data_IF_793985917518
#
_entry.id   IF_793985917518
#
_cell.length_a   1.000
_cell.length_b   1.000
_cell.length_c   1.000
_cell.angle_alpha   90.00
_cell.angle_beta   90.00
_cell.angle_gamma   90.00
#
_symmetry.space_group_name_H-M   'P 1'
#
loop_
_entity.id
_entity.type
_entity.pdbx_description
1 polymer ?
#
# COMPACT_ATOMS: atom_id res chain seq x y z
N UNK A 1 -19.90 -5.92 0.58
CA UNK A 1 -18.66 -4.48 0.03
C UNK A 1 -18.10 -5.25 -1.73
N UNK A 2 -17.84 -4.43 -2.45
CA UNK A 2 -17.33 -5.14 -3.58
C UNK A 2 -15.58 -4.95 -3.80
N UNK A 3 -15.18 -6.09 -4.06
CA UNK A 3 -13.79 -6.42 -4.50
C UNK A 3 -12.80 -5.28 -5.34
N UNK A 4 -12.27 -4.95 -5.01
CA UNK A 4 -11.08 -3.73 -5.47
C UNK A 4 -10.97 -4.14 -6.81
N UNK A 5 -10.78 -5.22 -7.28
CA UNK A 5 -10.35 -6.27 -8.96
C UNK A 5 -11.31 -6.06 -10.21
N UNK A 6 -11.98 -5.77 -8.98
CA UNK A 6 -13.39 -6.04 -9.81
C UNK A 6 -14.15 -4.27 -10.76
N UNK A 7 -13.24 -3.42 -10.00
CA UNK A 7 -13.72 -2.15 -10.15
C UNK A 7 -12.69 -1.06 -10.53
N UNK A 8 -11.48 -1.27 -10.06
CA UNK A 8 -10.49 -0.28 -10.24
C UNK A 8 -10.32 0.25 -11.49
N UNK A 9 -10.77 -0.09 -12.79
CA UNK A 9 -10.97 0.42 -13.90
C UNK A 9 -12.02 2.15 -13.75
N UNK A 10 -13.41 1.62 -13.05
CA UNK A 10 -14.30 2.06 -12.68
C UNK A 10 -13.97 3.21 -12.05
N UNK A 11 -12.82 2.97 -10.87
CA UNK A 11 -12.51 3.91 -9.53
C UNK A 11 -11.48 5.18 -10.80
N UNK A 12 -11.00 4.50 -11.39
CA UNK A 12 -9.76 5.12 -12.21
C UNK A 12 -10.39 6.19 -12.69
N UNK A 13 -11.52 5.83 -13.23
CA UNK A 13 -12.39 6.75 -14.46
C UNK A 13 -13.43 7.95 -13.98
N UNK A 14 -13.59 7.63 -12.53
CA UNK A 14 -13.72 8.68 -11.50
C UNK A 14 -13.14 9.74 -11.18
N UNK A 15 -11.79 9.18 -10.50
CA UNK A 15 -11.15 9.82 -10.69
C UNK A 15 -9.99 11.02 -11.69
N UNK A 16 -10.17 10.33 -12.31
CA UNK A 16 -9.84 11.47 -13.97
C UNK A 16 -11.08 12.06 -14.23
N UNK A 17 -11.80 11.32 -14.11
CA UNK A 17 -13.24 12.51 -14.47
C UNK A 17 -13.31 13.80 -13.43
N UNK A 18 -13.13 13.37 -11.78
CA UNK A 18 -12.95 14.20 -10.72
C UNK A 18 -12.59 15.40 -11.12
N UNK A 19 -11.24 15.11 -11.74
CA UNK A 19 -10.13 16.47 -11.86
C UNK A 19 -10.52 16.88 -12.96
N UNK A 20 -10.88 16.34 -14.15
CA UNK A 20 -11.70 17.26 -15.03
C UNK A 20 -12.49 17.98 -14.72
N UNK A 21 -13.90 17.89 -13.69
CA UNK A 21 -14.74 18.60 -13.21
C UNK A 21 -14.34 19.07 -11.56
N UNK A 22 -13.39 19.38 -11.85
CA UNK A 22 -12.97 19.36 -10.18
C UNK A 22 -14.01 19.11 -8.77
N UNK A 23 -14.44 17.87 -8.86
CA UNK A 23 -15.33 17.16 -8.05
C UNK A 23 -15.01 16.52 -7.56
N UNK A 24 -14.72 16.22 -6.51
CA UNK A 24 -14.25 14.75 -5.73
C UNK A 24 -15.47 13.81 -5.47
N UNK A 25 -15.11 12.70 -6.61
CA UNK A 25 -16.53 11.33 -6.23
C UNK A 25 -16.44 10.30 -5.46
N UNK A 26 -14.87 10.46 -4.69
CA UNK A 26 -14.34 9.56 -3.81
C UNK A 26 -15.60 8.97 -2.70
N UNK A 27 -16.28 9.78 -2.06
CA UNK A 27 -17.40 9.84 -1.05
C UNK A 27 -18.04 9.51 -1.55
N UNK A 28 -18.64 9.22 -3.17
CA UNK A 28 -19.29 8.03 -3.50
C UNK A 28 -19.63 6.74 -3.28
N UNK A 29 -17.85 6.66 -3.62
CA UNK A 29 -17.42 5.14 -3.97
C UNK A 29 -18.10 4.09 -2.48
N UNK A 30 -17.91 4.68 -1.59
CA UNK A 30 -18.60 3.91 -0.31
C UNK A 30 -19.99 3.57 0.05
N UNK A 31 -20.05 4.09 -0.87
CA UNK A 31 -22.50 3.55 -0.84
C UNK A 31 -22.67 2.59 -1.81
N UNK A 32 -21.46 2.55 -3.07
CA UNK A 32 -21.96 1.40 -3.78
C UNK A 32 -21.66 0.15 -3.93
N UNK A 33 -22.34 -0.54 -4.12
CA UNK A 33 -22.55 -2.51 -3.81
C UNK A 33 -22.52 -3.12 -5.35
N UNK A 34 -22.50 -2.82 -6.15
CA UNK A 34 -22.54 -3.04 -7.60
C UNK A 34 -21.55 -2.51 -8.72
N UNK A 35 -21.08 -3.36 -9.57
CA UNK A 35 -19.86 -2.12 -10.60
C UNK A 35 -21.13 -1.77 -11.38
N UNK A 36 -22.26 -2.20 -11.36
CA UNK A 36 -22.94 -1.26 -12.38
C UNK A 36 -23.47 0.13 -12.02
N UNK A 37 -23.64 0.35 -10.33
CA UNK A 37 -23.99 1.86 -9.78
C UNK A 37 -22.52 2.13 -9.90
N UNK A 38 -21.43 1.76 -10.09
CA UNK A 38 -20.34 2.95 -10.69
C UNK A 38 -20.44 3.17 -12.61
N UNK A 39 -20.75 2.77 -13.07
CA UNK A 39 -20.93 2.80 -14.37
C UNK A 39 -22.04 3.74 -14.77
N UNK A 40 -23.10 3.37 -14.35
CA UNK A 40 -24.10 4.27 -14.42
C UNK A 40 -23.78 6.08 -13.61
N UNK A 41 -22.89 6.01 -12.90
CA UNK A 41 -22.72 7.32 -12.42
C UNK A 41 -21.75 7.79 -13.20
N UNK A 42 -20.85 6.99 -13.95
CA UNK A 42 -19.74 7.46 -15.35
C UNK A 42 -20.45 7.65 -16.21
N UNK A 43 -21.50 7.10 -16.79
CA UNK A 43 -22.43 7.27 -17.88
C UNK A 43 -23.36 9.09 -17.71
N UNK A 44 -23.88 9.07 -16.55
CA UNK A 44 -24.46 10.33 -15.93
C UNK A 44 -23.48 11.25 -16.32
N UNK A 45 -22.33 11.27 -15.37
CA UNK A 45 -21.12 12.54 -15.51
C UNK A 45 -21.24 12.50 -16.84
N UNK A 46 -20.86 11.82 -17.98
CA UNK A 46 -20.35 12.01 -19.47
C UNK A 46 -21.78 12.47 -20.21
N UNK A 47 -22.89 12.21 -19.78
CA UNK A 47 -24.14 12.83 -20.35
C UNK A 47 -23.83 14.25 -20.11
N UNK A 48 -23.65 14.66 -18.69
CA UNK A 48 -24.20 15.63 -18.09
C UNK A 48 -22.87 16.94 -18.99
N UNK A 49 -22.08 16.05 -19.17
CA UNK A 49 -20.98 16.64 -19.23
C UNK A 49 -20.78 17.00 -21.16
N UNK A 50 -21.20 16.35 -21.70
CA UNK A 50 -21.57 15.78 -23.42
C UNK A 50 -22.81 16.28 -23.56
N UNK A 51 -23.46 17.04 -23.14
CA UNK A 51 -25.36 17.61 -23.31
C UNK A 51 -25.74 16.56 -23.41
N UNK A 52 -25.20 15.21 -23.45
CA UNK A 52 -26.02 14.08 -24.22
C UNK A 52 -25.73 13.71 -25.72
N UNK A 53 -24.87 14.29 -25.81
CA UNK A 53 -23.83 13.76 -27.72
C UNK A 53 -23.00 12.34 -26.93
N UNK A 54 -24.14 11.71 -28.36
CA UNK A 54 -23.37 10.21 -27.92
C UNK A 54 -22.18 9.82 -28.43
N UNK A 55 -21.31 10.63 -29.86
CA UNK A 55 -20.16 10.88 -30.64
C UNK A 55 -18.68 11.53 -29.29
N UNK A 56 -19.25 12.42 -29.23
CA UNK A 56 -18.36 12.69 -27.76
C UNK A 56 -18.59 11.73 -26.54
N UNK A 57 -19.43 11.16 -25.95
CA UNK A 57 -19.48 10.63 -24.77
C UNK A 57 -18.68 9.21 -25.12
N UNK A 58 -18.74 8.32 -26.38
CA UNK A 58 -18.01 7.14 -26.90
C UNK A 58 -16.69 7.39 -26.99
N UNK A 59 -16.69 8.87 -27.41
CA UNK A 59 -14.47 9.12 -27.54
C UNK A 59 -14.41 9.59 -25.92
N UNK A 60 -14.97 10.13 -25.04
CA UNK A 60 -14.45 10.22 -23.82
C UNK A 60 -14.73 9.05 -23.17
N UNK A 61 -15.54 7.84 -23.33
CA UNK A 61 -15.15 6.58 -22.74
C UNK A 61 -13.91 5.84 -23.01
N UNK A 62 -13.66 6.08 -24.43
CA UNK A 62 -12.56 5.54 -25.36
C UNK A 62 -10.95 6.31 -24.31
N UNK A 63 -11.36 7.76 -24.07
CA UNK A 63 -9.69 7.98 -23.43
C UNK A 63 -9.75 7.65 -22.19
N UNK A 64 -10.82 7.55 -21.45
CA UNK A 64 -11.28 7.27 -20.22
C UNK A 64 -10.07 5.86 -20.16
N UNK A 65 -10.63 4.94 -21.08
CA UNK A 65 -10.20 3.83 -20.82
C UNK A 65 -8.68 3.80 -21.55
N UNK A 66 -7.87 4.43 -22.05
CA UNK A 66 -6.65 4.89 -22.84
C UNK A 66 -6.17 5.08 -21.60
N UNK A 67 -6.46 5.94 -21.21
CA UNK A 67 -5.76 6.95 -19.77
C UNK A 67 -5.67 5.72 -18.45
N UNK A 68 -6.63 4.90 -18.09
CA UNK A 68 -6.41 4.22 -17.09
C UNK A 68 -5.90 3.15 -17.33
N UNK A 69 -5.02 2.38 -18.63
CA UNK A 69 -4.12 1.57 -19.26
C UNK A 69 -2.78 2.28 -18.83
N UNK A 70 -2.26 3.67 -18.95
CA UNK A 70 -1.55 4.75 -18.80
C UNK A 70 -1.15 4.66 -17.26
N UNK A 71 -2.14 4.18 -16.30
CA UNK A 71 -1.77 4.24 -14.60
C UNK A 71 -2.06 3.13 -14.25
N UNK A 72 -2.42 2.00 -14.93
CA UNK A 72 -2.99 0.87 -14.14
C UNK A 72 -1.81 -0.72 -14.71
N UNK A 73 -1.12 -1.22 -13.42
CA UNK A 73 -0.25 -2.63 -14.34
C UNK A 73 -1.53 -3.77 -14.99
N UNK A 74 -1.59 -4.45 -15.23
CA UNK A 74 -2.38 -5.21 -15.27
C UNK A 74 -2.47 -6.46 -14.13
N UNK A 75 -4.06 -6.63 -13.68
CA UNK A 75 -4.25 -7.30 -12.74
C UNK A 75 -3.61 -8.57 -12.54
N UNK A 76 -3.54 -9.26 -13.47
CA UNK A 76 -2.96 -11.30 -13.73
C UNK A 76 -1.24 -11.01 -13.32
N UNK A 77 -0.64 -9.63 -13.37
CA UNK A 77 1.00 -10.05 -12.22
C UNK A 77 0.87 -10.15 -11.58
N UNK A 78 -0.63 -9.58 -10.44
CA UNK A 78 -0.41 -9.91 -9.17
C UNK A 78 -0.82 -11.09 -8.82
N UNK A 79 -0.77 -12.58 -9.90
CA UNK A 79 -0.75 -13.70 -9.70
C UNK A 79 0.29 -14.31 -9.11
N UNK A 80 1.56 -13.37 -9.30
CA UNK A 80 2.98 -14.14 -8.55
C UNK A 80 3.44 -14.09 -7.32
N UNK A 81 2.11 -13.18 -6.86
CA UNK A 81 2.00 -13.69 -5.20
C UNK A 81 1.05 -14.94 -4.84
N UNK A 82 -0.39 -14.75 -5.77
CA UNK A 82 -1.31 -16.04 -5.43
C UNK A 82 -0.51 -17.72 -5.08
N UNK A 83 -1.37 -18.64 -4.58
CA UNK A 83 -0.95 -19.58 -4.16
C UNK A 83 -0.32 -20.21 -2.76
N UNK A 84 0.58 -19.13 -2.18
CA UNK A 84 1.18 -19.17 -0.97
C UNK A 84 0.55 -18.25 0.21
N UNK A 85 0.06 -18.45 1.00
CA UNK A 85 -0.25 -17.37 2.63
C UNK A 85 1.08 -16.46 2.39
N UNK A 86 2.57 -17.04 2.20
CA UNK A 86 3.70 -16.15 2.94
C UNK A 86 3.65 -14.86 1.79
N UNK A 87 3.98 -15.51 0.53
CA UNK A 87 4.02 -14.35 -0.60
C UNK A 87 3.16 -13.40 -0.51
N UNK A 88 1.56 -13.69 0.17
CA UNK A 88 0.70 -12.36 0.20
C UNK A 88 0.97 -11.78 0.94
N UNK A 89 1.16 -12.38 2.13
CA UNK A 89 1.93 -11.60 3.78
C UNK A 89 3.60 -10.55 3.25
N UNK A 90 3.84 -11.23 2.51
CA UNK A 90 5.22 -10.54 2.37
C UNK A 90 4.47 -9.25 1.57
N UNK A 91 4.17 -9.17 0.14
CA UNK A 91 3.53 -8.47 -0.55
C UNK A 91 2.90 -7.03 -0.03
N UNK A 92 1.81 -7.32 0.92
CA UNK A 92 1.37 -7.29 2.13
C UNK A 92 1.98 -5.87 2.96
N UNK A 93 2.91 -7.08 3.63
CA UNK A 93 3.74 -6.03 4.32
C UNK A 93 4.64 -4.93 3.73
N UNK A 94 5.20 -5.31 2.69
CA UNK A 94 6.18 -4.65 1.85
C UNK A 94 5.28 -3.48 1.50
N UNK A 95 4.01 -3.16 1.40
CA UNK A 95 3.61 -1.79 0.88
C UNK A 95 3.71 -1.12 1.98
N UNK A 96 3.64 -1.42 3.06
CA UNK A 96 3.16 -0.51 4.42
C UNK A 96 4.75 0.19 4.85
N UNK A 97 6.02 -1.05 4.55
CA UNK A 97 7.33 -0.73 4.85
C UNK A 97 8.19 0.15 3.80
N UNK A 98 7.78 0.31 2.36
CA UNK A 98 8.50 0.84 1.35
C UNK A 98 7.57 1.44 0.51
N UNK A 99 7.52 2.27 0.28
CA UNK A 99 6.83 3.65 -0.34
C UNK A 99 7.11 3.30 -2.42
N UNK A 100 6.26 3.31 -2.63
CA UNK A 100 6.46 3.74 -4.12
C UNK A 100 6.73 5.12 -4.42
N UNK A 101 8.00 5.11 -5.14
CA UNK A 101 8.65 6.50 -5.19
C UNK A 101 8.69 6.91 -6.49
N UNK A 102 8.53 8.28 -7.10
CA UNK A 102 9.14 8.47 -8.83
C UNK A 102 10.52 8.05 -8.52
N UNK A 103 10.98 7.96 -10.10
CA UNK A 103 12.43 7.11 -10.38
C UNK A 103 13.20 8.97 -9.71
N UNK A 104 14.28 8.53 -8.89
CA UNK A 104 15.12 9.75 -8.67
C UNK A 104 14.94 10.02 -6.94
N UNK A 105 13.71 9.49 -6.43
CA UNK A 105 13.69 9.53 -4.80
C UNK A 105 13.85 8.30 -3.91
N UNK A 106 15.05 8.59 -2.98
CA UNK A 106 15.18 7.69 -2.59
C UNK A 106 15.17 7.75 -0.74
N UNK A 107 14.27 6.98 -0.22
CA UNK A 107 13.86 7.39 1.13
C UNK A 107 15.02 5.62 1.70
N UNK A 108 16.00 5.72 2.88
CA UNK A 108 16.30 5.06 3.45
C UNK A 108 14.91 4.48 4.19
N UNK A 109 15.34 2.91 3.97
CA UNK A 109 13.98 1.84 5.13
C UNK A 109 14.53 2.00 6.05
N UNK A 110 13.75 0.81 6.73
CA UNK A 110 14.95 0.02 8.16
C UNK A 110 15.75 -0.67 8.10
N UNK A 111 16.74 0.16 7.84
CA UNK A 111 18.38 -0.33 7.83
C UNK A 111 19.15 1.00 8.86
N UNK A 112 19.96 0.33 9.47
CA UNK A 112 21.01 1.01 10.12
C UNK A 112 21.87 2.22 9.48
N UNK A 113 21.54 3.01 8.50
CA UNK A 113 21.94 4.16 7.90
C UNK A 113 22.32 5.16 9.37
N UNK A 114 23.80 5.06 9.83
CA UNK A 114 24.80 6.33 10.52
C UNK A 114 24.79 7.16 9.67
N UNK A 115 24.30 7.94 9.57
CA UNK A 115 24.00 9.79 8.98
C UNK A 115 22.72 10.12 8.05
N UNK A 116 22.22 11.01 8.69
CA UNK A 116 21.83 12.30 7.92
C UNK A 116 21.06 13.30 9.04
N UNK A 117 21.04 14.37 9.03
CA UNK A 117 20.50 15.05 9.81
C UNK A 117 19.06 15.64 9.37
N UNK A 118 18.16 15.67 10.54
CA UNK A 118 17.30 16.43 10.15
C UNK A 118 16.75 17.06 8.87
N UNK A 119 15.89 16.62 8.53
CA UNK A 119 14.77 17.48 7.34
C UNK A 119 13.62 16.54 7.53
N UNK A 120 12.37 16.81 7.99
CA UNK A 120 10.83 16.65 7.55
C UNK A 120 10.86 17.08 5.88
N UNK A 121 10.54 15.98 5.54
CA UNK A 121 9.25 16.24 3.96
C UNK A 121 8.45 15.83 4.71
N UNK A 122 7.49 16.14 4.70
CA UNK A 122 5.69 16.54 4.75
C UNK A 122 5.86 16.33 3.06
N UNK A 123 5.80 15.31 2.70
CA UNK A 123 5.01 15.16 0.76
C UNK A 123 3.50 15.34 0.95
N UNK A 124 3.30 16.80 1.40
CA UNK A 124 2.60 17.17 0.65
C UNK A 124 2.46 17.79 -0.73
N UNK A 125 2.64 15.94 -2.08
CA UNK A 125 2.01 16.17 -3.07
C UNK A 125 0.92 16.96 -3.44
N UNK A 126 1.63 18.17 -3.75
CA UNK A 126 0.21 19.29 -4.36
C UNK A 126 0.57 19.40 -6.15
N UNK A 127 0.96 17.94 -6.92
CA UNK A 127 1.07 17.63 -8.46
C UNK A 127 -0.13 17.07 -8.50
N UNK A 128 -1.19 17.83 -9.44
CA UNK A 128 -1.97 17.52 -10.53
C UNK A 128 -1.46 16.33 -11.58
N UNK A 129 -1.49 15.24 -11.15
CA UNK A 129 -0.78 13.64 -11.82
C UNK A 129 -1.38 14.00 -12.83
N UNK A 130 -2.05 14.73 -13.62
CA UNK A 130 -3.24 15.03 -14.65
C UNK A 130 -2.23 16.01 -16.03
N UNK A 131 -1.51 16.58 -15.25
CA UNK A 131 -0.41 17.81 -16.06
C UNK A 131 0.52 16.67 -17.16
N UNK A 132 0.34 15.76 -17.60
CA UNK A 132 1.31 14.75 -18.68
C UNK A 132 0.34 14.01 -19.39
N UNK A 133 -1.31 14.59 -18.59
CA UNK A 133 -2.24 13.85 -19.84
C UNK A 133 -3.06 15.02 -20.69
N UNK A 134 -2.86 14.37 -22.11
CA UNK A 134 -3.09 15.66 -22.92
C UNK A 134 -4.60 15.38 -23.05
N UNK A 135 -5.59 16.41 -22.77
CA UNK A 135 -7.28 16.44 -22.43
C UNK A 135 -7.73 16.94 -23.51
N UNK A 136 -7.04 17.49 -24.46
CA UNK A 136 -7.09 18.51 -25.86
C UNK A 136 -8.45 17.64 -26.61
N UNK A 137 -8.39 15.95 -26.57
CA UNK A 137 -9.14 15.01 -27.04
C UNK A 137 -10.57 15.24 -26.35
N UNK A 138 -10.72 15.99 -25.06
CA UNK A 138 -12.02 15.74 -24.64
C UNK A 138 -12.94 17.09 -24.98
N UNK A 139 -12.08 18.35 -25.58
CA UNK A 139 -12.49 19.88 -25.87
C UNK A 139 -13.17 20.45 -25.10
N UNK A 140 -12.65 20.33 -23.80
CA UNK A 140 -12.74 21.88 -22.86
C UNK A 140 -11.91 22.83 -22.98
N UNK A 141 -12.54 24.09 -23.19
CA UNK A 141 -12.54 25.52 -22.89
C UNK A 141 -11.66 25.67 -21.95
N UNK A 142 -10.35 26.08 -21.39
CA UNK A 142 -9.48 26.35 -20.38
C UNK A 142 -9.49 27.75 -19.96
N UNK A 143 -9.71 28.37 -20.74
CA UNK A 143 -9.75 29.59 -20.54
C UNK A 143 -10.32 30.41 -19.13
N UNK A 144 -11.25 30.42 -18.48
CA UNK A 144 -11.90 30.44 -17.73
C UNK A 144 -11.13 30.20 -15.80
N UNK A 145 -10.12 29.46 -15.75
CA UNK A 145 -9.36 29.24 -14.41
C UNK A 145 -8.65 30.54 -14.17
N UNK A 146 -8.86 31.32 -13.14
CA UNK A 146 -8.07 32.04 -12.65
C UNK A 146 -6.93 31.26 -11.85
N UNK A 147 -5.62 31.41 -12.03
CA UNK A 147 -4.45 30.87 -11.63
C UNK A 147 -3.97 31.75 -10.34
N UNK A 148 -4.35 33.02 -10.11
CA UNK A 148 -4.26 34.24 -8.69
C UNK A 148 -4.44 33.20 -7.63
N UNK A 149 -5.59 32.34 -7.19
CA UNK A 149 -6.03 31.55 -5.94
C UNK A 149 -5.24 30.93 -5.30
N UNK A 150 -3.92 30.00 -6.50
CA UNK A 150 -3.62 28.90 -5.43
C UNK A 150 -2.08 29.05 -4.79
N UNK A 151 -1.76 30.15 -5.02
CA UNK A 151 -0.06 31.02 -4.91
C UNK A 151 0.08 31.45 -3.26
N UNK A 152 -1.15 31.58 -2.06
CA UNK A 152 -0.75 31.95 -0.89
C UNK A 152 -1.27 31.61 0.16
N UNK A 153 -0.74 30.54 0.89
CA UNK A 153 -1.23 30.63 2.50
C UNK A 153 -0.25 31.73 2.77
N UNK A 154 -1.11 32.45 3.94
CA UNK A 154 -0.37 33.40 4.92
C UNK A 154 -0.46 32.54 6.31
N UNK A 155 0.89 32.14 6.70
CA UNK A 155 0.82 32.06 8.17
C UNK A 155 -0.28 31.60 9.09
N UNK A 156 -0.60 30.90 9.87
CA UNK A 156 -0.71 31.36 11.69
C UNK A 156 -0.01 29.71 12.47
N UNK A 157 0.66 30.40 13.41
CA UNK A 157 1.73 29.59 13.88
C UNK A 157 1.25 29.76 15.18
N UNK A 158 1.17 28.51 16.21
CA UNK A 158 0.49 28.83 17.36
C UNK A 158 0.79 27.02 17.98
N UNK A 159 2.23 26.98 18.51
CA UNK A 159 2.33 26.45 19.80
C UNK A 159 2.52 24.47 19.97
N UNK A 160 4.01 24.12 20.03
CA UNK A 160 4.22 23.28 20.66
C UNK A 160 3.43 22.00 22.30
N UNK A 161 3.18 20.64 22.08
CA UNK A 161 3.08 19.88 22.94
C UNK A 161 4.28 18.91 22.48
N UNK A 162 5.15 18.59 23.67
CA UNK A 162 6.26 17.79 23.45
C UNK A 162 5.47 16.41 23.98
N UNK A 163 5.53 15.53 23.03
CA UNK A 163 5.20 14.18 23.00
C UNK A 163 6.31 12.94 22.97
N UNK A 164 6.52 12.70 23.77
CA UNK A 164 7.11 11.45 23.76
C UNK A 164 7.00 10.41 22.65
N UNK A 165 7.95 10.84 21.54
CA UNK A 165 7.36 9.56 20.22
C UNK A 165 8.05 8.18 20.13
N UNK A 166 6.79 7.58 20.51
CA UNK A 166 7.25 5.64 20.21
C UNK A 166 7.86 5.73 18.71
N UNK A 167 8.99 5.43 18.01
CA UNK A 167 9.78 5.48 16.97
C UNK A 167 8.90 4.70 16.16
N UNK A 168 7.78 4.99 15.47
CA UNK A 168 7.19 3.79 14.66
C UNK A 168 6.11 4.71 13.82
N UNK A 169 6.20 5.80 13.94
CA UNK A 169 5.80 6.69 12.73
C UNK A 169 6.65 7.55 12.20
N UNK A 170 7.29 6.18 10.99
CA UNK A 170 7.41 6.55 9.69
C UNK A 170 7.47 5.69 8.36
N UNK A 171 6.20 5.09 8.67
CA UNK A 171 5.95 4.19 7.56
C UNK A 171 5.45 5.52 6.65
N UNK A 172 6.79 5.25 5.51
CA UNK A 172 6.61 6.47 3.97
C UNK A 172 5.61 5.66 3.28
N UNK A 173 4.83 4.49 3.37
CA UNK A 173 4.05 3.33 2.44
C UNK A 173 3.12 3.57 2.61
N UNK A 174 1.79 2.85 2.88
CA UNK A 174 0.43 2.49 2.93
C UNK A 174 0.20 3.22 4.17
N UNK A 175 -0.70 3.89 4.20
CA UNK A 175 -1.51 4.54 5.59
C UNK A 175 -2.24 3.61 5.99
N UNK A 176 -2.56 3.29 7.83
CA UNK A 176 -3.08 2.34 7.90
C UNK A 176 -4.82 2.95 8.32
N UNK A 177 -4.94 4.76 7.55
CA UNK A 177 -5.92 4.99 7.80
C UNK A 177 -6.59 4.77 6.82
N UNK A 178 -6.21 4.84 5.42
CA UNK A 178 -6.90 4.24 4.22
C UNK A 178 -6.68 2.94 3.88
N UNK A 179 -5.48 2.10 4.39
CA UNK A 179 -5.28 0.59 3.78
C UNK A 179 -6.23 -0.41 4.63
N UNK A 180 -6.35 -1.96 4.69
CA UNK A 180 -6.73 -2.59 6.12
C UNK A 180 -5.75 -2.81 6.09
N UNK A 181 -4.71 -3.01 7.62
CA UNK A 181 -3.45 -3.28 7.50
C UNK A 181 -3.55 -4.94 8.18
N UNK A 182 -4.92 -5.41 8.27
CA UNK A 182 -5.02 -7.00 8.71
C UNK A 182 -6.21 -7.34 7.86
N UNK A 183 -5.97 -7.56 6.50
CA UNK A 183 -6.70 -8.26 5.63
C UNK A 183 -7.07 -10.01 6.17
N UNK A 184 -7.94 -10.56 5.70
CA UNK A 184 -8.52 -12.01 6.52
C UNK A 184 -8.84 -12.69 5.52
N UNK A 185 -8.68 -12.20 4.14
CA UNK A 185 -8.89 -12.87 2.82
C UNK A 185 -7.39 -12.48 1.62
N UNK A 186 -6.97 -13.93 1.13
CA UNK A 186 -6.07 -13.78 -0.10
C UNK A 186 -6.55 -12.35 -0.90
N UNK A 187 -7.86 -12.32 -1.09
CA UNK A 187 -8.42 -11.49 -1.99
C UNK A 187 -8.38 -10.20 -1.32
N UNK A 188 -8.22 -10.07 -0.24
CA UNK A 188 -8.61 -8.33 0.14
C UNK A 188 -6.41 -8.34 0.60
N UNK A 189 -6.10 -9.34 0.67
CA UNK A 189 -4.28 -8.89 0.71
C UNK A 189 -4.13 -8.20 -0.79
N UNK A 190 -4.45 -8.82 -1.81
CA UNK A 190 -4.33 -8.58 -3.17
C UNK A 190 -4.75 -7.29 -3.79
N UNK A 191 -5.60 -7.03 -3.23
CA UNK A 191 -6.96 -6.06 -3.56
C UNK A 191 -5.74 -4.83 -2.86
N UNK A 192 -5.68 -5.28 -1.35
CA UNK A 192 -4.64 -4.33 -0.71
C UNK A 192 -3.80 -3.58 -1.60
N UNK A 193 -2.77 -4.08 -1.62
CA UNK A 193 -1.50 -4.16 -2.55
C UNK A 193 -1.71 -3.04 -3.92
N UNK A 194 -2.95 -4.09 -4.47
CA UNK A 194 -3.06 -3.59 -6.21
C UNK A 194 -3.50 -1.66 -6.09
N UNK A 195 -4.75 -2.06 -5.16
CA UNK A 195 -4.45 -0.43 -4.76
C UNK A 195 -3.75 0.64 -4.44
N UNK A 196 -2.98 -0.54 -3.65
CA UNK A 196 -1.77 0.47 -2.87
C UNK A 196 -0.73 1.14 -4.36
N UNK A 197 -0.34 0.68 -4.70
CA UNK A 197 0.60 0.78 -6.36
C UNK A 197 -0.23 1.58 -7.39
N UNK A 198 -1.84 1.26 -7.53
CA UNK A 198 -2.72 1.78 -8.58
C UNK A 198 -3.20 3.03 -8.04
N UNK A 199 -2.85 3.50 -6.80
CA UNK A 199 -3.56 4.51 -6.12
C UNK A 199 -1.96 5.79 -6.16
N UNK A 200 -1.14 4.82 -6.15
CA UNK A 200 0.11 5.86 -6.04
C UNK A 200 0.62 6.89 -7.21
N UNK A 201 0.97 8.16 -6.68
CA UNK A 201 0.90 9.31 -7.41
C UNK A 201 2.21 9.16 -8.84
N UNK A 202 2.36 8.64 -9.22
CA UNK A 202 3.50 8.60 -10.30
C UNK A 202 3.19 7.54 -11.29
N UNK A 203 4.20 7.95 -12.29
CA UNK A 203 3.68 6.98 -13.78
C UNK A 203 3.38 5.53 -13.71
N UNK A 204 3.11 4.52 -14.65
CA UNK A 204 2.90 3.24 -14.63
C UNK A 204 4.36 2.70 -14.89
N UNK A 205 5.73 3.97 -15.38
CA UNK A 205 7.04 2.77 -15.44
C UNK A 205 7.20 2.89 -13.97
N UNK A 206 7.08 3.94 -12.80
CA UNK A 206 7.37 3.73 -11.80
C UNK A 206 6.79 2.74 -11.02
N UNK A 207 5.64 2.63 -11.32
CA UNK A 207 4.55 1.54 -10.74
C UNK A 207 5.47 0.43 -11.10
N UNK A 208 5.72 -0.09 -12.50
CA UNK A 208 6.07 -1.16 -12.90
C UNK A 208 7.20 -1.82 -12.12
N UNK A 209 8.50 -0.35 -11.88
CA UNK A 209 9.79 -0.71 -11.43
C UNK A 209 9.60 -1.53 -9.75
N UNK A 210 8.88 -0.14 -9.18
CA UNK A 210 8.27 -0.53 -7.78
C UNK A 210 8.02 -2.67 -7.82
N UNK A 211 6.93 -2.80 -8.77
CA UNK A 211 6.14 -4.36 -8.72
C UNK A 211 7.61 -5.04 -8.84
N UNK A 212 8.12 -5.02 -9.92
CA UNK A 212 9.46 -5.51 -10.24
C UNK A 212 10.18 -6.01 -9.03
N UNK A 213 10.76 -4.99 -8.18
CA UNK A 213 11.55 -4.61 -7.06
C UNK A 213 10.77 -5.53 -6.06
N UNK A 214 9.59 -5.41 -5.63
CA UNK A 214 8.93 -6.53 -4.81
C UNK A 214 8.92 -7.52 -4.74
N UNK A 215 8.68 -7.88 -6.72
CA UNK A 215 8.68 -9.29 -6.61
C UNK A 215 10.11 -10.11 -6.87
N UNK A 216 11.10 -9.07 -6.81
CA UNK A 216 12.48 -9.53 -6.79
C UNK A 216 13.10 -9.87 -5.27
N UNK A 217 12.78 -8.99 -4.53
CA UNK A 217 13.03 -8.94 -3.38
C UNK A 217 11.98 -9.91 -2.27
N UNK A 218 11.09 -10.34 -3.16
CA UNK A 218 10.17 -12.07 -2.79
C UNK A 218 10.78 -13.21 -2.87
N UNK A 219 11.78 -13.22 -4.60
CA UNK A 219 12.41 -14.24 -4.78
C UNK A 219 13.49 -14.56 -4.00
N UNK A 220 14.23 -13.46 -3.93
CA UNK A 220 15.33 -13.04 -2.78
C UNK A 220 14.80 -13.76 -1.50
N UNK A 221 14.26 -13.90 -0.94
CA UNK A 221 14.10 -13.72 0.39
C UNK A 221 13.46 -15.55 0.12
N UNK A 222 12.46 -16.16 -0.33
CA UNK A 222 12.03 -17.41 -1.01
C UNK A 222 13.29 -18.66 -1.24
N UNK A 223 13.98 -17.85 -1.79
CA UNK A 223 15.16 -19.11 -2.12
C UNK A 223 16.67 -18.90 -1.13
N UNK A 224 16.29 -18.07 -0.02
CA UNK A 224 17.25 -18.24 1.02
C UNK A 224 16.46 -18.52 2.11
N UNK A 225 15.32 -18.33 2.46
CA UNK A 225 14.30 -19.07 3.60
C UNK A 225 13.47 -19.97 2.96
N UNK A 226 13.32 -20.84 2.34
CA UNK A 226 12.58 -21.89 1.49
C UNK A 226 11.94 -22.89 2.15
N UNK A 227 12.37 -23.05 3.49
CA UNK A 227 11.37 -23.79 4.59
C UNK A 227 10.96 -22.65 5.70
N UNK A 228 9.69 -22.54 5.92
CA UNK A 228 9.83 -21.76 7.25
C UNK A 228 10.51 -22.42 8.18
N UNK A 229 10.46 -21.54 9.47
CA UNK A 229 11.18 -21.87 10.79
C UNK A 229 10.95 -23.49 11.43
N UNK A 230 11.95 -24.12 11.04
CA UNK A 230 11.29 -25.72 11.28
C UNK A 230 11.14 -26.11 13.12
N UNK A 231 11.60 -24.71 13.95
CA UNK A 231 11.17 -25.24 15.20
C UNK A 231 10.11 -24.26 15.59
N UNK A 232 9.07 -24.15 14.85
CA UNK A 232 7.67 -23.06 14.93
C UNK A 232 6.78 -23.75 14.26
N UNK A 233 5.75 -23.47 15.40
CA UNK A 233 4.63 -24.75 14.98
C UNK A 233 3.39 -23.78 14.35
N UNK A 234 2.61 -23.94 13.50
CA UNK A 234 1.44 -23.49 12.90
C UNK A 234 0.40 -23.08 13.85
N UNK A 235 0.62 -24.45 14.79
CA UNK A 235 -0.47 -24.92 16.36
C UNK A 235 -0.37 -24.77 17.29
N UNK A 236 1.26 -24.21 17.40
CA UNK A 236 1.26 -23.87 19.12
C UNK A 236 0.95 -22.46 19.18
N UNK A 237 -0.40 -22.14 19.41
CA UNK A 237 -1.00 -20.92 19.81
C UNK A 237 0.16 -19.82 21.36
N UNK A 238 0.45 -20.73 21.89
CA UNK A 238 0.92 -20.51 23.01
C UNK A 238 2.62 -19.94 22.86
N UNK A 239 3.41 -20.95 21.94
CA UNK A 239 4.60 -20.42 21.12
C UNK A 239 4.43 -18.82 20.17
N UNK A 240 3.28 -18.88 19.25
CA UNK A 240 3.00 -18.03 18.01
C UNK A 240 2.61 -16.54 19.09
N UNK A 241 1.62 -16.79 19.89
CA UNK A 241 1.89 -15.04 21.22
C UNK A 241 3.15 -15.24 21.46
N UNK A 242 4.34 -16.23 22.37
CA UNK A 242 5.33 -15.30 22.47
C UNK A 242 6.02 -14.72 21.82
N UNK A 243 6.14 -14.97 20.56
CA UNK A 243 7.07 -14.79 19.14
C UNK A 243 6.23 -13.50 18.94
N UNK A 244 4.97 -13.24 18.88
CA UNK A 244 4.68 -12.06 18.08
C UNK A 244 5.17 -10.94 19.47
N UNK A 245 5.10 -11.05 20.48
CA UNK A 245 5.49 -9.97 21.67
C UNK A 245 6.78 -9.74 21.52
N UNK A 246 7.62 -10.96 21.56
CA UNK A 246 8.96 -11.00 21.24
C UNK A 246 9.57 -9.44 19.76
N UNK A 247 8.97 -10.23 18.70
CA UNK A 247 9.04 -9.40 17.73
C UNK A 247 8.77 -7.57 17.40
N UNK A 248 7.35 -7.81 18.27
CA UNK A 248 6.81 -6.24 18.62
C UNK A 248 7.66 -5.50 19.44
N UNK A 249 8.00 -5.89 20.66
CA UNK A 249 8.84 -5.59 21.52
C UNK A 249 10.34 -5.37 20.76
N UNK A 250 10.73 -5.86 19.88
CA UNK A 250 11.75 -5.89 19.22
C UNK A 250 11.71 -4.56 17.97
N UNK A 251 10.91 -4.21 17.80
CA UNK A 251 10.34 -2.80 16.85
C UNK A 251 10.85 -4.02 15.23
N UNK A 252 9.80 -5.56 15.40
CA UNK A 252 10.27 -5.85 13.69
C UNK A 252 8.43 -6.11 13.44
N UNK A 253 7.75 -5.93 14.35
CA UNK A 253 6.44 -6.22 13.81
C UNK A 253 5.91 -4.62 14.08
N UNK A 254 5.03 -3.75 12.99
CA UNK A 254 4.26 -2.61 13.25
C UNK A 254 3.50 -2.98 14.45
N UNK A 255 2.87 -2.16 15.12
CA UNK A 255 1.89 -2.25 16.19
C UNK A 255 0.91 -2.07 15.81
N UNK A 256 0.20 -1.61 14.69
CA UNK A 256 -1.00 -1.70 14.09
C UNK A 256 -1.29 -2.98 13.40
N UNK A 257 -0.50 -4.04 13.22
CA UNK A 257 -0.94 -5.23 13.08
C UNK A 257 -2.07 -6.22 14.07
N UNK A 258 -2.63 -6.19 13.92
CA UNK A 258 -3.61 -7.75 14.89
C UNK A 258 -4.05 -8.79 13.74
N UNK A 259 -3.37 -9.76 14.30
CA UNK A 259 -3.78 -10.98 13.64
C UNK A 259 -5.01 -11.39 14.59
N UNK A 260 -5.90 -11.94 13.83
CA UNK A 260 -7.22 -12.46 13.96
C UNK A 260 -7.16 -13.96 14.37
N UNK A 261 -6.38 -14.79 13.97
CA UNK A 261 -6.11 -16.42 14.43
C UNK A 261 -4.26 -16.33 14.31
N UNK A 262 -4.23 -17.99 14.98
CA UNK A 262 -3.17 -18.22 14.85
C UNK A 262 -2.32 -18.55 13.29
N UNK A 263 -2.99 -19.17 12.90
CA UNK A 263 -2.52 -19.20 11.75
C UNK A 263 -2.34 -17.75 10.69
N UNK A 264 -2.68 -16.62 11.23
CA UNK A 264 -2.46 -15.68 10.42
C UNK A 264 -1.42 -14.82 11.01
N UNK A 265 -1.26 -15.30 12.66
CA UNK A 265 -0.12 -15.13 13.50
C UNK A 265 1.44 -15.51 12.82
N UNK A 266 1.10 -16.97 12.58
CA UNK A 266 2.19 -17.71 11.94
C UNK A 266 2.81 -16.33 10.87
N UNK A 267 1.98 -16.46 9.95
CA UNK A 267 2.10 -16.59 8.32
C UNK A 267 2.61 -14.86 8.48
N UNK A 268 2.34 -13.89 9.40
CA UNK A 268 2.73 -12.49 9.70
C UNK A 268 4.09 -12.36 10.29
N UNK A 269 4.24 -13.44 11.25
CA UNK A 269 5.57 -13.77 11.77
C UNK A 269 6.38 -13.75 10.82
N UNK A 270 6.68 -14.76 10.11
CA UNK A 270 7.46 -15.33 8.96
C UNK A 270 7.54 -14.11 7.88
N UNK A 271 6.59 -13.19 7.65
CA UNK A 271 6.28 -11.76 6.55
C UNK A 271 6.88 -10.80 6.93
N UNK A 272 6.94 -10.67 8.03
CA UNK A 272 8.11 -9.61 9.18
C UNK A 272 9.36 -9.28 8.87
N UNK A 273 9.75 -10.99 9.20
CA UNK A 273 11.15 -11.53 9.18
C UNK A 273 12.00 -11.33 7.45
N UNK A 274 10.75 -11.72 6.40
CA UNK A 274 11.41 -11.92 5.42
C UNK A 274 11.23 -10.51 4.58
N UNK A 275 10.33 -9.55 5.07
CA UNK A 275 10.16 -7.97 4.61
C UNK A 275 11.85 -7.02 5.48
N UNK A 276 11.97 -7.83 6.30
CA UNK A 276 13.01 -6.84 6.96
C UNK A 276 14.76 -6.72 6.13
N UNK A 277 14.73 -5.67 5.80
CA UNK A 277 16.12 -5.54 4.53
C UNK A 277 17.31 -5.17 5.95
N UNK A 278 17.67 -7.04 5.84
CA UNK A 278 19.11 -7.43 7.29
C UNK A 278 19.35 -8.12 5.78
N UNK A 279 20.88 -8.27 6.66
CA UNK A 279 21.68 -9.31 5.39
C UNK A 279 21.37 -10.60 6.38
N UNK A 280 21.24 -12.07 5.32
CA UNK A 280 20.82 -13.12 5.66
C UNK A 280 21.37 -13.70 6.90
N UNK A 281 22.60 -13.56 7.00
CA UNK A 281 23.49 -13.57 8.19
C UNK A 281 22.90 -13.00 9.56
N UNK A 282 22.63 -11.57 9.76
CA UNK A 282 21.44 -10.85 10.73
C UNK A 282 20.81 -10.90 10.91
N UNK A 283 19.83 -12.07 10.10
CA UNK A 283 18.13 -12.45 10.05
C UNK A 283 18.46 -14.03 10.82
N UNK A 284 19.45 -15.00 10.39
CA UNK A 284 19.78 -16.05 11.07
C UNK A 284 20.00 -16.09 12.35
N UNK A 285 20.62 -15.45 12.95
CA UNK A 285 21.36 -15.16 14.34
C UNK A 285 20.31 -14.42 14.88
N UNK A 286 19.66 -13.36 14.24
CA UNK A 286 17.98 -13.48 15.46
C UNK A 286 17.31 -14.41 15.68
N UNK A 287 16.86 -15.19 14.58
CA UNK A 287 15.73 -16.13 14.33
C UNK A 287 16.69 -17.01 15.32
N UNK A 288 17.88 -17.73 15.77
CA UNK A 288 18.53 -18.25 16.51
C UNK A 288 18.09 -17.99 17.93
N UNK A 289 18.54 -16.21 18.28
CA UNK A 289 18.52 -15.67 19.28
C UNK A 289 16.70 -16.12 19.53
N UNK A 290 15.80 -15.33 18.94
CA UNK A 290 14.67 -15.71 19.30
C UNK A 290 13.95 -17.28 19.27
N UNK A 291 14.99 -18.48 19.02
CA UNK A 291 14.19 -19.82 19.21
C UNK A 291 14.84 -19.90 20.53
N UNK A 292 16.33 -19.36 20.90
CA UNK A 292 16.68 -19.78 22.32
C UNK A 292 15.90 -18.91 23.00
N UNK A 293 15.23 -17.68 23.34
CA UNK A 293 14.53 -16.90 23.92
C UNK A 293 13.10 -17.61 24.31
N UNK A 294 12.61 -18.77 23.35
CA UNK A 294 11.38 -18.97 23.32
C UNK A 294 11.34 -20.30 24.37
N UNK A 295 13.33 -21.37 23.86
CA UNK A 295 13.38 -21.93 24.66
C UNK A 295 13.14 -21.79 26.35
N UNK A 296 14.22 -20.88 26.28
CA UNK A 296 14.40 -20.50 28.54
C UNK A 296 12.70 -19.82 28.21
N UNK A 297 11.69 -19.46 27.74
CA UNK A 297 10.64 -19.26 28.69
C UNK A 297 9.77 -20.44 29.08
N UNK A 298 9.88 -21.77 27.53
CA UNK A 298 8.93 -23.02 28.03
C UNK A 298 9.61 -23.34 29.26
N UNK A 299 10.83 -23.86 29.54
CA UNK A 299 11.74 -24.39 30.49
C UNK A 299 11.13 -23.76 31.33
N UNK A 300 11.71 -22.28 31.67
CA UNK A 300 10.91 -21.59 33.12
C UNK A 300 9.42 -22.00 33.82
N UNK A 301 8.65 -22.00 32.47
CA UNK A 301 7.01 -22.22 32.60
C UNK A 301 6.96 -23.94 32.95
N UNK A 302 7.63 -24.73 32.72
CA UNK A 302 7.73 -26.07 33.40
C UNK A 302 8.65 -26.53 34.44
N UNK A 303 9.50 -25.12 35.31
CA UNK A 303 9.96 -25.63 36.25
C UNK A 303 8.96 -24.90 37.49
N UNK A 304 8.04 -23.97 37.15
CA UNK A 304 6.96 -22.82 37.80
C UNK A 304 5.87 -24.01 38.18
N UNK A 305 5.79 -25.21 37.55
CA UNK A 305 4.48 -25.87 37.98
C UNK A 305 4.92 -27.43 38.87
#
# INVERSE_FOLDING_TARGET
MLHYDMIRYEIMYLKMLGALSNTDYSLQWSTYDSPDQFRRLISEILERHFLGDQDRIKVGRKTLKEWAELLLIDKDYFDCFKGTPRALWFAHHYIFEYPVLPAGLKLGGLGNDVGCSGGFNSLLMNDNIFTNLDFSNLNIDLDDIDWDLITNPQATASKKTKRVFSRFYLNAGASTDLYNPTPVTERELINGVMRYIDEAPCSLGDKITYFKKLHERWLEQYDFFLTDFDWMSRDDETQLVYLWDYLKGKGRIASYLRPYNTSMRYDMIIAAMDVWNAQPEEKLEFIEKMKHAWQAAKSYRKSAK
#
